data_IF_873353325480
#
_entry.id   IF_873353325480
#
_cell.length_a   1.000
_cell.length_b   1.000
_cell.length_c   1.000
_cell.angle_alpha   90.00
_cell.angle_beta   90.00
_cell.angle_gamma   90.00
#
_symmetry.space_group_name_H-M   'P 1'
#
loop_
_entity.id
_entity.type
_entity.pdbx_description
1 polymer ?
#
# COMPACT_ATOMS: atom_id res chain seq x y z
N UNK A 1 10.26 -23.61 -15.46
CA UNK A 1 11.70 -23.90 -15.54
C UNK A 1 11.69 -22.61 -13.69
N UNK A 2 12.71 -23.89 -12.94
CA UNK A 2 12.32 -22.17 -11.41
C UNK A 2 14.02 -21.38 -11.65
N UNK A 3 13.44 -20.36 -11.31
CA UNK A 3 14.58 -19.33 -11.46
C UNK A 3 15.36 -19.77 -10.08
N UNK A 4 16.88 -20.13 -10.22
CA UNK A 4 17.81 -20.18 -8.74
C UNK A 4 17.59 -19.28 -7.88
N UNK A 5 17.36 -19.57 -6.30
CA UNK A 5 17.70 -18.81 -5.51
C UNK A 5 18.13 -17.74 -5.43
N UNK A 6 18.09 -16.27 -5.41
CA UNK A 6 19.22 -14.99 -5.18
C UNK A 6 19.30 -15.27 -3.43
N UNK A 7 20.40 -14.96 -2.78
CA UNK A 7 20.65 -14.62 -1.51
C UNK A 7 21.66 -13.44 -1.67
N UNK A 8 20.83 -12.78 -0.50
CA UNK A 8 21.81 -11.37 -0.20
C UNK A 8 22.39 -11.61 1.10
N UNK A 9 23.14 -10.60 1.93
CA UNK A 9 23.99 -10.26 2.85
C UNK A 9 22.97 -8.93 3.31
N UNK A 10 22.71 -8.96 4.52
CA UNK A 10 22.12 -7.74 5.24
C UNK A 10 23.09 -7.59 6.49
N UNK A 11 22.97 -6.12 6.87
CA UNK A 11 23.27 -5.32 7.91
C UNK A 11 22.32 -5.37 8.78
N UNK A 12 21.59 -6.45 9.90
CA UNK A 12 20.70 -6.03 10.76
C UNK A 12 21.41 -4.97 11.91
N UNK A 13 20.17 -4.32 12.63
CA UNK A 13 20.55 -3.55 13.86
C UNK A 13 20.87 -4.18 15.26
N UNK A 14 21.20 -5.13 15.05
CA UNK A 14 22.58 -5.67 16.65
C UNK A 14 23.52 -5.49 16.83
N UNK A 15 23.78 -5.45 18.08
CA UNK A 15 25.26 -4.95 18.72
C UNK A 15 26.10 -6.14 18.62
N UNK A 16 26.12 -6.36 17.37
CA UNK A 16 26.70 -7.72 16.43
C UNK A 16 27.78 -6.92 15.20
N UNK A 17 29.26 -7.32 15.47
CA UNK A 17 29.76 -6.61 14.20
C UNK A 17 30.05 -7.73 13.43
N UNK A 18 28.62 -8.91 12.69
CA UNK A 18 28.16 -9.37 11.65
C UNK A 18 27.10 -8.80 10.55
N UNK A 19 27.29 -10.04 9.20
CA UNK A 19 26.47 -9.88 8.66
C UNK A 19 25.36 -11.07 8.16
N UNK A 20 24.11 -10.85 8.01
CA UNK A 20 23.24 -12.20 7.69
C UNK A 20 22.79 -12.27 6.05
N UNK A 21 22.86 -13.65 5.94
CA UNK A 21 22.44 -14.11 4.78
C UNK A 21 20.98 -14.45 4.59
N UNK A 22 20.00 -13.68 3.80
CA UNK A 22 19.00 -13.77 3.51
C UNK A 22 18.60 -14.45 1.98
N UNK A 23 17.33 -15.11 1.89
CA UNK A 23 16.81 -15.30 0.85
C UNK A 23 15.66 -14.56 0.11
N UNK A 24 16.03 -13.91 -1.17
CA UNK A 24 15.45 -12.92 -1.67
C UNK A 24 14.06 -13.64 -2.51
N UNK A 25 12.74 -12.68 -2.21
CA UNK A 25 11.81 -13.38 -3.00
C UNK A 25 11.53 -13.07 -4.33
N UNK A 26 10.57 -13.81 -5.40
CA UNK A 26 9.95 -13.09 -6.27
C UNK A 26 9.68 -12.03 -6.52
N UNK A 27 9.85 -11.24 -7.61
CA UNK A 27 9.55 -9.74 -7.70
C UNK A 27 10.08 -8.60 -7.17
N UNK A 28 11.78 -9.24 -6.21
CA UNK A 28 12.33 -8.43 -5.27
C UNK A 28 13.49 -8.23 -6.16
N UNK A 29 13.74 -8.07 -7.62
CA UNK A 29 14.84 -8.13 -8.66
C UNK A 29 15.61 -7.14 -8.65
N UNK A 30 14.79 -5.48 -8.48
CA UNK A 30 15.62 -4.34 -8.32
C UNK A 30 16.32 -3.71 -7.13
N UNK A 31 16.54 -5.03 -5.99
CA UNK A 31 17.02 -4.89 -4.95
C UNK A 31 18.72 -4.04 -5.18
N UNK A 32 19.17 -3.62 -4.93
CA UNK A 32 20.05 -2.91 -4.83
C UNK A 32 21.17 -3.33 -3.59
N UNK A 33 22.68 -2.74 -3.40
CA UNK A 33 23.71 -2.76 -2.50
C UNK A 33 22.80 -1.20 -1.67
N UNK A 34 22.80 -0.96 -0.49
CA UNK A 34 22.26 -0.01 0.10
C UNK A 34 20.99 0.47 0.09
N UNK A 35 20.55 -1.33 -0.29
CA UNK A 35 18.68 -0.54 -0.42
C UNK A 35 18.47 -1.47 1.27
N UNK A 36 17.16 -1.05 1.40
CA UNK A 36 16.39 -0.80 2.83
C UNK A 36 15.24 -2.40 2.80
N UNK A 37 15.63 -3.43 3.25
CA UNK A 37 14.39 -4.47 3.36
C UNK A 37 14.15 -4.73 4.57
N UNK A 38 12.97 -4.90 4.62
CA UNK A 38 12.32 -5.69 5.78
C UNK A 38 12.03 -7.50 6.30
N UNK A 39 13.21 -7.82 7.38
CA UNK A 39 13.24 -9.29 7.69
C UNK A 39 13.11 -9.76 9.01
N UNK A 40 12.62 -10.87 9.65
CA UNK A 40 12.37 -11.39 10.59
C UNK A 40 13.57 -11.88 11.18
N UNK A 41 14.18 -11.14 12.41
CA UNK A 41 15.45 -10.91 13.05
C UNK A 41 15.00 -11.42 14.70
N UNK A 42 15.15 -12.53 15.21
CA UNK A 42 14.68 -13.04 16.38
C UNK A 42 13.43 -12.50 17.09
N UNK A 43 12.67 -13.17 16.56
CA UNK A 43 11.12 -13.16 16.53
C UNK A 43 10.66 -11.61 16.28
N UNK A 44 11.23 -10.46 15.77
CA UNK A 44 10.89 -9.41 15.82
C UNK A 44 11.07 -9.04 14.07
N UNK A 45 10.47 -8.52 13.64
CA UNK A 45 10.81 -7.74 11.81
C UNK A 45 11.34 -6.40 12.07
N UNK A 46 12.51 -6.47 11.34
CA UNK A 46 13.33 -4.83 11.40
C UNK A 46 13.90 -4.74 9.89
N UNK A 47 13.73 -3.59 10.15
CA UNK A 47 14.80 -2.56 8.33
C UNK A 47 16.36 -3.11 8.74
N UNK A 48 16.67 -3.81 7.94
CA UNK A 48 17.96 -4.25 7.57
C UNK A 48 18.61 -3.23 6.18
N UNK A 49 19.89 -3.25 6.11
CA UNK A 49 20.39 -2.71 4.82
C UNK A 49 20.84 -3.90 4.13
N UNK A 50 21.21 -3.52 3.04
CA UNK A 50 21.40 -4.93 1.65
C UNK A 50 23.35 -4.29 1.58
N UNK A 51 23.70 -5.39 2.12
CA UNK A 51 25.28 -5.06 1.89
C UNK A 51 26.37 -5.73 0.90
N UNK A 52 25.56 -6.58 0.22
CA UNK A 52 26.08 -7.56 -0.70
C UNK A 52 25.24 -8.11 -1.53
N UNK A 53 24.98 -8.58 -2.83
CA UNK A 53 24.25 -9.20 -3.47
C UNK A 53 24.22 -10.33 -4.22
N UNK A 54 23.90 -11.43 -4.49
CA UNK A 54 24.14 -12.89 -5.07
C UNK A 54 25.39 -13.24 -4.45
N UNK A 55 25.20 -13.55 -2.95
CA UNK A 55 26.24 -14.24 -2.48
C UNK A 55 25.74 -15.85 -2.45
N UNK A 56 26.75 -16.33 -2.46
CA UNK A 56 26.91 -18.37 -2.06
C UNK A 56 26.43 -18.29 -0.21
N UNK A 57 25.74 -18.83 0.21
CA UNK A 57 25.61 -19.23 1.35
C UNK A 57 26.55 -20.14 2.06
N UNK A 58 27.27 -19.47 3.28
CA UNK A 58 27.91 -21.07 3.53
C UNK A 58 26.84 -21.51 4.79
N UNK A 59 25.58 -21.71 4.59
CA UNK A 59 24.75 -22.32 5.53
C UNK A 59 23.99 -23.06 4.88
N UNK A 60 23.54 -24.30 5.07
CA UNK A 60 22.20 -24.91 4.65
C UNK A 60 21.34 -24.10 4.25
N UNK A 61 20.86 -24.03 2.93
CA UNK A 61 19.75 -23.06 2.11
C UNK A 61 18.50 -23.34 3.15
N UNK A 62 18.17 -24.57 3.30
CA UNK A 62 16.88 -24.66 4.01
C UNK A 62 16.65 -23.69 5.19
N UNK A 63 18.09 -23.29 5.72
CA UNK A 63 17.50 -22.83 7.44
C UNK A 63 18.03 -21.21 7.20
N UNK A 64 17.96 -20.67 5.61
CA UNK A 64 17.36 -19.50 5.45
C UNK A 64 16.49 -18.84 5.26
N UNK A 65 16.62 -17.90 6.51
CA UNK A 65 14.99 -17.44 6.42
C UNK A 65 14.98 -16.44 4.70
N UNK A 66 13.93 -16.12 4.68
CA UNK A 66 13.22 -15.38 3.47
C UNK A 66 13.16 -13.81 3.74
N UNK A 67 13.24 -12.98 3.04
CA UNK A 67 13.30 -11.40 3.17
C UNK A 67 11.89 -10.86 3.15
N UNK A 68 11.09 -10.63 3.92
CA UNK A 68 9.81 -10.03 3.75
C UNK A 68 9.46 -8.93 2.98
N UNK A 69 9.78 -8.81 3.00
CA UNK A 69 9.93 -7.26 1.75
C UNK A 69 10.87 -6.17 1.66
N UNK A 70 11.10 -5.79 0.05
CA UNK A 70 12.16 -4.85 -0.20
C UNK A 70 10.71 -3.55 0.19
N UNK A 71 11.74 -2.46 1.21
CA UNK A 71 11.24 -1.01 0.96
C UNK A 71 11.76 -0.05 0.56
N UNK A 72 12.92 0.18 0.44
CA UNK A 72 13.50 1.04 -0.66
C UNK A 72 14.39 0.20 -1.55
N UNK A 73 14.81 -0.11 -2.94
CA UNK A 73 16.06 -0.48 -3.30
C UNK A 73 17.26 -0.38 -3.21
N UNK A 74 17.31 1.22 -3.51
CA UNK A 74 18.20 1.98 -3.42
C UNK A 74 18.63 2.64 -2.38
N UNK A 75 18.59 2.88 -1.26
CA UNK A 75 18.67 4.56 -0.92
C UNK A 75 19.90 4.90 0.05
N UNK A 76 21.44 4.19 0.52
CA UNK A 76 22.21 4.87 0.22
C UNK A 76 22.83 4.65 -1.11
N UNK A 77 23.24 6.04 -1.57
CA UNK A 77 24.20 5.82 -2.81
C UNK A 77 25.82 5.09 -2.07
N UNK A 78 26.15 4.97 -3.10
CA UNK A 78 27.88 4.73 -3.04
C UNK A 78 28.46 4.95 -1.89
N UNK A 79 28.64 6.33 -2.63
CA UNK A 79 29.30 7.19 -1.81
C UNK A 79 29.47 6.99 -0.36
N UNK A 80 27.96 7.54 -0.09
CA UNK A 80 27.77 7.66 1.31
C UNK A 80 27.61 6.16 2.20
N UNK A 81 27.14 5.11 1.23
CA UNK A 81 27.43 3.53 1.83
C UNK A 81 29.12 3.36 1.83
N UNK A 82 30.00 3.61 1.07
CA UNK A 82 31.59 3.67 1.65
C UNK A 82 31.53 4.11 2.39
N UNK A 83 31.89 5.22 2.90
CA UNK A 83 31.47 6.48 4.02
C UNK A 83 31.34 6.06 5.16
N UNK A 84 30.06 4.84 5.33
CA UNK A 84 29.14 4.76 6.72
C UNK A 84 29.97 3.33 7.19
N UNK A 85 30.50 2.17 5.67
CA UNK A 85 31.36 1.24 5.96
C UNK A 85 32.54 1.66 6.80
N UNK A 86 32.96 2.38 6.30
CA UNK A 86 34.13 3.10 6.66
C UNK A 86 34.06 3.51 8.30
N UNK A 87 33.34 4.35 8.39
CA UNK A 87 33.02 4.93 9.75
C UNK A 87 32.49 3.84 10.83
N UNK A 88 31.60 2.75 10.33
CA UNK A 88 31.23 1.76 11.24
C UNK A 88 33.11 0.53 11.86
N UNK A 89 33.80 0.74 10.73
CA UNK A 89 35.09 -0.26 10.91
C UNK A 89 36.37 0.49 11.82
N UNK A 90 36.73 1.82 11.56
CA UNK A 90 37.12 3.05 11.94
C UNK A 90 36.84 3.02 13.65
N UNK A 91 35.44 3.32 13.65
CA UNK A 91 34.89 3.02 15.19
C UNK A 91 34.72 2.07 15.93
N UNK A 92 35.00 0.91 15.38
CA UNK A 92 34.57 -1.12 15.68
C UNK A 92 33.27 -0.46 16.28
N UNK A 93 32.18 -0.33 15.29
CA UNK A 93 30.61 0.14 15.69
C UNK A 93 30.44 -1.44 14.62
N UNK A 94 29.08 -2.10 14.95
CA UNK A 94 28.31 -3.08 14.31
C UNK A 94 27.61 -2.09 13.00
N UNK A 95 27.99 -2.96 11.94
CA UNK A 95 27.71 -1.90 10.92
C UNK A 95 25.92 -1.98 10.34
N UNK A 96 25.80 -2.90 10.79
CA UNK A 96 23.92 -2.83 11.37
C UNK A 96 23.81 -1.61 11.99
N UNK A 97 24.22 -1.20 13.05
CA UNK A 97 23.71 -0.07 13.92
C UNK A 97 24.39 1.02 13.05
N UNK A 98 25.15 1.19 12.82
CA UNK A 98 25.99 2.48 12.12
C UNK A 98 25.18 2.69 10.69
N UNK A 99 24.59 1.50 10.19
CA UNK A 99 23.80 1.95 8.69
C UNK A 99 22.45 2.22 9.30
N UNK A 100 21.85 1.57 10.49
CA UNK A 100 20.66 1.75 10.74
C UNK A 100 19.99 3.34 11.42
N UNK A 101 21.37 3.85 12.05
CA UNK A 101 21.10 5.21 13.03
C UNK A 101 21.37 6.30 11.85
N UNK A 102 22.12 6.14 10.40
CA UNK A 102 21.97 6.58 9.49
C UNK A 102 20.65 7.37 8.37
N UNK A 103 19.87 6.19 8.90
CA UNK A 103 18.07 6.03 8.30
C UNK A 103 17.41 7.37 8.91
N UNK A 104 16.63 7.82 8.19
CA UNK A 104 15.50 8.23 8.60
C UNK A 104 14.70 7.82 9.91
N UNK A 105 13.99 8.42 10.62
CA UNK A 105 13.37 7.84 11.48
C UNK A 105 12.34 7.03 11.46
N UNK A 106 11.68 7.08 10.05
CA UNK A 106 10.70 6.55 9.10
C UNK A 106 11.10 5.07 9.02
N UNK A 107 12.48 4.66 8.82
CA UNK A 107 12.74 3.14 8.57
C UNK A 107 13.72 2.97 10.09
N UNK A 108 13.52 3.72 10.88
CA UNK A 108 14.09 3.11 12.67
C UNK A 108 13.07 2.57 13.16
N UNK A 109 11.58 2.81 12.82
CA UNK A 109 10.67 2.06 13.62
C UNK A 109 10.62 0.38 13.06
N UNK A 110 9.98 -0.41 14.38
CA UNK A 110 9.32 -1.22 13.29
C UNK A 110 8.31 -1.26 12.21
N UNK A 111 8.08 -1.56 11.24
CA UNK A 111 6.97 -1.36 10.15
C UNK A 111 5.85 -1.30 10.80
N UNK A 112 4.49 0.02 11.19
CA UNK A 112 3.67 0.08 11.18
C UNK A 112 3.23 -1.49 11.44
N UNK A 113 2.56 -2.35 12.08
CA UNK A 113 1.74 -3.16 11.79
C UNK A 113 0.88 -3.13 10.92
N UNK A 114 0.59 -4.08 10.20
CA UNK A 114 -0.64 -3.82 9.05
C UNK A 114 -1.92 -3.35 9.37
N UNK A 115 -2.05 -3.12 10.73
CA UNK A 115 -3.24 -2.38 11.75
C UNK A 115 -2.58 -0.71 11.36
N UNK A 116 -2.04 -0.19 11.14
CA UNK A 116 -1.26 1.14 11.12
C UNK A 116 -1.20 2.05 9.64
N UNK A 117 -1.31 1.42 8.45
CA UNK A 117 -2.20 2.31 8.12
C UNK A 117 -3.19 1.96 8.78
N UNK A 118 -3.45 3.36 9.40
CA UNK A 118 -5.40 3.37 9.69
C UNK A 118 -5.36 3.87 8.34
N UNK A 119 -5.96 2.59 7.48
CA UNK A 119 -7.44 2.58 6.77
C UNK A 119 -8.23 2.84 8.16
N UNK A 120 -9.69 4.01 7.76
CA UNK A 120 -10.24 3.99 8.87
C UNK A 120 -11.21 3.18 8.39
N UNK A 121 -11.19 1.78 9.13
CA UNK A 121 -12.00 0.52 8.53
C UNK A 121 -13.04 0.64 9.41
N UNK A 122 -14.12 1.67 8.84
CA UNK A 122 -15.27 1.51 10.09
C UNK A 122 -16.12 0.75 9.83
N UNK A 123 -15.75 0.52 11.22
CA UNK A 123 -16.56 -0.56 11.72
C UNK A 123 -18.17 0.62 11.82
N UNK A 124 -19.27 0.35 10.80
CA UNK A 124 -20.31 1.04 10.79
C UNK A 124 -21.00 0.35 12.37
N UNK A 125 -21.52 1.14 12.70
CA UNK A 125 -22.69 0.84 13.53
C UNK A 125 -23.88 -0.01 13.11
N UNK A 126 -24.67 -0.75 13.52
CA UNK A 126 -25.42 -2.00 12.71
C UNK A 126 -26.37 -0.77 12.32
N UNK A 127 -27.20 0.39 13.64
CA UNK A 127 -27.86 1.42 12.71
C UNK A 127 -27.51 2.11 11.76
N UNK A 128 -26.22 2.14 11.42
CA UNK A 128 -25.71 3.06 10.27
C UNK A 128 -25.52 2.20 9.25
N UNK A 129 -25.27 0.89 9.05
CA UNK A 129 -24.72 -0.01 8.74
C UNK A 129 -26.39 -0.52 7.95
N UNK A 130 -26.86 -0.59 8.42
CA UNK A 130 -28.74 -0.58 7.74
C UNK A 130 -29.14 0.55 6.84
N UNK A 131 -28.92 1.70 7.63
CA UNK A 131 -29.21 2.54 6.96
C UNK A 131 -28.47 2.96 5.83
N UNK A 132 -27.40 2.77 5.72
CA UNK A 132 -26.61 2.94 4.38
C UNK A 132 -27.40 1.44 3.33
N UNK A 133 -27.26 0.48 3.32
CA UNK A 133 -28.26 -0.32 2.69
C UNK A 133 -29.19 -0.24 2.52
N UNK A 134 -30.41 0.73 2.88
CA UNK A 134 -31.42 1.39 2.63
C UNK A 134 -31.25 2.09 1.82
N UNK A 135 -30.28 3.41 1.78
CA UNK A 135 -29.77 4.22 1.14
C UNK A 135 -28.91 4.12 -0.34
N UNK A 136 -28.97 2.60 -0.10
CA UNK A 136 -27.99 2.53 -1.55
C UNK A 136 -28.62 1.63 -2.65
N UNK A 137 -29.45 0.75 -1.77
CA UNK A 137 -30.65 -0.25 -2.16
C UNK A 137 -31.85 0.63 -3.39
N UNK A 138 -32.22 2.02 -3.24
CA UNK A 138 -32.72 3.39 -4.19
C UNK A 138 -32.07 3.32 -5.17
N UNK A 139 -30.42 2.69 -5.83
CA UNK A 139 -30.05 2.84 -6.83
C UNK A 139 -29.92 1.06 -7.48
N UNK A 140 -30.89 1.00 -8.64
CA UNK A 140 -31.13 -0.57 -9.04
C UNK A 140 -30.22 -1.10 -9.96
N UNK A 141 -28.63 -0.35 -10.29
CA UNK A 141 -27.35 -1.02 -10.80
C UNK A 141 -26.33 -0.86 -9.39
N UNK A 142 -26.64 -0.88 -7.93
CA UNK A 142 -25.68 -1.09 -6.97
C UNK A 142 -26.07 -2.54 -6.40
N UNK A 143 -25.12 -3.57 -6.80
CA UNK A 143 -25.06 -4.52 -5.60
C UNK A 143 -24.01 -4.54 -4.63
N UNK A 144 -24.23 -3.50 -3.56
CA UNK A 144 -22.85 -3.38 -2.73
C UNK A 144 -23.60 -4.26 -1.65
N UNK A 145 -22.80 -5.43 -1.71
CA UNK A 145 -21.83 -6.33 -0.11
C UNK A 145 -20.82 -6.09 -0.06
N UNK A 146 -20.86 -5.09 1.37
CA UNK A 146 -19.71 -4.23 2.49
C UNK A 146 -19.35 -5.15 2.79
N UNK A 147 -19.77 -6.98 2.76
CA UNK A 147 -18.92 -7.60 3.12
C UNK A 147 -17.65 -8.08 2.14
N UNK A 148 -17.42 -8.50 1.19
CA UNK A 148 -16.25 -8.67 0.38
C UNK A 148 -16.51 -7.79 -1.19
N UNK A 149 -15.63 -6.32 -1.29
CA UNK A 149 -16.77 -5.92 -1.97
C UNK A 149 -16.06 -6.02 -3.77
N UNK A 150 -16.59 -5.87 -4.62
CA UNK A 150 -16.11 -6.02 -6.13
C UNK A 150 -16.78 -4.73 -6.02
N UNK A 151 -15.79 -3.42 -6.35
CA UNK A 151 -15.81 -1.79 -6.39
C UNK A 151 -15.87 -1.77 -7.81
N UNK A 152 -15.34 -2.36 -8.60
CA UNK A 152 -15.25 -2.16 -9.86
C UNK A 152 -16.77 -1.67 -10.50
N UNK A 153 -17.72 -2.07 -10.63
CA UNK A 153 -18.68 -2.08 -11.55
C UNK A 153 -19.62 -0.64 -10.93
N UNK A 154 -19.40 -0.02 -10.18
CA UNK A 154 -19.97 1.22 -9.43
C UNK A 154 -19.34 1.81 -9.87
N UNK A 155 -17.72 2.35 -10.13
CA UNK A 155 -17.29 3.45 -10.88
C UNK A 155 -17.38 3.15 -12.55
N UNK A 156 -17.18 2.05 -13.13
CA UNK A 156 -17.65 2.19 -14.40
C UNK A 156 -19.24 2.30 -15.06
N UNK A 157 -20.26 2.23 -14.10
CA UNK A 157 -21.34 3.31 -14.38
C UNK A 157 -21.52 4.18 -14.28
N UNK A 158 -20.68 4.92 -13.42
CA UNK A 158 -20.68 6.63 -12.44
C UNK A 158 -19.68 7.14 -13.40
N UNK A 159 -18.52 6.33 -13.74
CA UNK A 159 -17.58 6.59 -14.68
C UNK A 159 -17.24 6.56 -15.97
N UNK A 160 -17.39 7.00 -16.89
CA UNK A 160 -16.89 6.20 -18.26
C UNK A 160 -15.35 6.31 -18.04
N UNK A 161 -15.02 4.83 -17.51
CA UNK A 161 -13.65 4.92 -17.23
C UNK A 161 -12.88 4.51 -18.72
N UNK A 162 -13.30 4.18 -19.43
CA UNK A 162 -12.47 4.08 -21.10
C UNK A 162 -11.64 5.43 -21.54
N UNK A 163 -11.97 6.43 -20.98
CA UNK A 163 -11.80 7.68 -22.35
C UNK A 163 -10.23 8.24 -20.86
N UNK A 164 -10.00 8.01 -19.88
CA UNK A 164 -9.34 8.48 -18.73
C UNK A 164 -7.89 7.95 -18.86
N UNK A 165 -7.06 8.89 -19.44
CA UNK A 165 -5.82 8.99 -19.70
C UNK A 165 -4.84 8.67 -18.24
N UNK A 166 -4.32 8.14 -17.65
CA UNK A 166 -3.62 7.88 -16.71
C UNK A 166 -2.94 9.27 -15.97
N UNK A 167 -2.42 9.84 -16.75
CA UNK A 167 -1.86 11.08 -16.64
C UNK A 167 -3.06 12.39 -16.41
N UNK A 168 -4.22 12.07 -16.30
CA UNK A 168 -5.41 13.05 -16.62
C UNK A 168 -6.37 12.40 -14.54
N UNK A 169 -6.04 10.99 -14.22
CA UNK A 169 -6.47 9.96 -13.57
C UNK A 169 -6.25 10.65 -11.61
N UNK A 170 -5.11 11.98 -11.92
CA UNK A 170 -4.51 12.62 -10.90
C UNK A 170 -4.75 13.79 -10.88
N UNK A 171 -5.34 14.28 -11.65
CA UNK A 171 -5.89 15.98 -11.91
C UNK A 171 -6.70 16.40 -10.85
N UNK A 172 -6.29 17.69 -10.58
CA UNK A 172 -6.82 18.40 -9.98
C UNK A 172 -8.70 18.53 -10.58
N UNK A 173 -9.21 18.40 -12.03
CA UNK A 173 -10.02 18.70 -12.75
C UNK A 173 -10.49 17.02 -12.42
N UNK A 174 -9.98 15.99 -12.43
CA UNK A 174 -10.71 15.03 -12.46
C UNK A 174 -11.51 14.65 -10.80
N UNK A 175 -10.54 15.22 -9.73
CA UNK A 175 -10.64 14.98 -8.52
C UNK A 175 -11.90 15.74 -8.10
N UNK A 176 -12.15 17.36 -8.98
CA UNK A 176 -13.27 18.34 -8.78
C UNK A 176 -14.47 17.70 -9.61
N UNK A 177 -14.65 17.25 -10.71
CA UNK A 177 -15.29 16.87 -11.35
C UNK A 177 -16.49 15.12 -10.64
N UNK A 178 -15.17 14.18 -9.95
CA UNK A 178 -16.07 13.41 -9.08
C UNK A 178 -16.27 14.00 -7.64
N UNK A 179 -16.05 15.02 -7.10
CA UNK A 179 -16.60 15.42 -6.25
C UNK A 179 -18.17 16.20 -6.83
N UNK A 180 -18.26 16.78 -7.42
CA UNK A 180 -19.34 17.65 -8.33
C UNK A 180 -20.52 16.29 -8.64
N UNK A 181 -20.20 14.96 -9.10
CA UNK A 181 -20.97 14.16 -9.50
C UNK A 181 -21.28 13.25 -8.11
N UNK A 182 -20.90 13.38 -7.13
CA UNK A 182 -21.09 12.34 -6.13
C UNK A 182 -21.56 13.39 -5.37
N UNK A 183 -21.85 14.47 -5.19
CA UNK A 183 -22.40 14.97 -4.53
C UNK A 183 -23.63 15.67 -4.95
N UNK A 184 -23.99 15.79 -6.62
CA UNK A 184 -25.03 16.00 -7.30
C UNK A 184 -26.10 14.44 -6.70
N UNK A 185 -25.41 13.25 -7.06
CA UNK A 185 -25.99 11.87 -6.33
C UNK A 185 -26.83 11.72 -4.92
N UNK A 186 -26.06 12.47 -4.28
CA UNK A 186 -26.02 12.58 -3.19
C UNK A 186 -27.65 13.44 -2.51
N UNK A 187 -27.54 15.00 -3.44
CA UNK A 187 -28.70 15.39 -3.39
C UNK A 187 -30.53 14.66 -4.18
N UNK A 188 -29.93 13.92 -5.06
CA UNK A 188 -31.05 13.55 -5.50
C UNK A 188 -31.40 11.85 -4.84
N UNK A 189 -30.49 11.44 -4.28
CA UNK A 189 -31.31 10.39 -3.14
C UNK A 189 -31.79 10.75 -1.71
N UNK A 190 -31.06 12.06 -1.49
CA UNK A 190 -31.77 12.60 -0.45
C UNK A 190 -33.26 13.53 -0.41
N UNK A 191 -33.70 14.03 -2.05
CA UNK A 191 -34.62 14.43 -2.69
C UNK A 191 -36.19 13.29 -2.61
N UNK A 192 -35.43 11.97 -3.18
CA UNK A 192 -35.97 11.01 -3.55
C UNK A 192 -36.53 10.16 -2.25
N UNK A 193 -35.81 10.12 -0.77
CA UNK A 193 -36.14 9.70 0.28
C UNK A 193 -37.06 10.94 0.94
N UNK A 194 -38.68 11.01 1.35
CA UNK A 194 -39.11 11.93 1.86
C UNK A 194 -38.61 12.93 3.05
N UNK A 195 -38.17 13.53 2.69
CA UNK A 195 -37.37 13.90 4.19
C UNK A 195 -37.60 13.40 5.45
N UNK A 196 -38.45 13.42 6.29
CA UNK A 196 -39.42 12.96 7.27
C UNK A 196 -39.18 11.84 7.94
N UNK A 197 -39.10 10.48 6.98
CA UNK A 197 -38.90 9.27 7.20
C UNK A 197 -37.08 9.10 7.37
N UNK A 198 -36.54 9.71 6.65
CA UNK A 198 -34.65 9.47 6.28
C UNK A 198 -34.58 10.42 7.69
N UNK A 199 -34.60 11.84 8.08
CA UNK A 199 -34.77 12.34 9.16
C UNK A 199 -34.78 11.68 10.31
N UNK A 200 -36.05 11.29 10.84
CA UNK A 200 -36.31 9.77 12.01
C UNK A 200 -35.27 9.17 11.95
N UNK A 201 -35.03 8.63 11.00
CA UNK A 201 -34.31 6.86 10.62
C UNK A 201 -32.58 7.75 10.78
N UNK A 202 -32.11 8.67 10.95
CA UNK A 202 -30.65 9.42 11.10
C UNK A 202 -31.34 9.59 12.51
N UNK A 203 -31.90 9.90 13.21
CA UNK A 203 -32.17 10.44 14.42
C UNK A 203 -32.13 9.29 15.31
N UNK A 204 -32.57 8.24 15.06
CA UNK A 204 -32.54 7.03 15.62
C UNK A 204 -31.18 6.27 15.33
N UNK A 205 -30.62 6.59 14.51
CA UNK A 205 -28.86 5.96 14.68
C UNK A 205 -28.27 7.24 15.09
N UNK A 206 -28.61 7.88 16.03
CA UNK A 206 -27.89 9.15 16.49
C UNK A 206 -27.09 10.05 15.79
N UNK A 207 -27.21 10.28 14.36
CA UNK A 207 -27.35 10.68 13.49
C UNK A 207 -27.56 12.36 12.72
N UNK A 208 -27.35 13.11 12.57
CA UNK A 208 -27.58 14.65 11.69
C UNK A 208 -27.32 14.01 10.29
N UNK A 209 -27.88 15.13 9.73
CA UNK A 209 -28.17 15.05 8.01
C UNK A 209 -26.75 15.28 7.62
N UNK A 210 -25.98 16.50 8.26
CA UNK A 210 -25.05 16.98 8.29
C UNK A 210 -23.40 15.75 8.31
N UNK A 211 -23.64 14.72 9.52
CA UNK A 211 -22.69 13.80 9.88
C UNK A 211 -22.93 12.60 8.76
N UNK A 212 -24.10 12.60 8.17
CA UNK A 212 -24.98 11.80 7.02
C UNK A 212 -24.27 11.99 6.11
N UNK A 213 -24.15 13.42 5.40
CA UNK A 213 -22.99 13.83 4.46
C UNK A 213 -21.89 13.74 4.51
N UNK A 214 -21.04 13.67 5.55
CA UNK A 214 -19.62 13.62 5.95
C UNK A 214 -19.42 12.18 5.56
N UNK A 215 -20.06 11.05 6.27
CA UNK A 215 -20.26 9.72 5.93
C UNK A 215 -20.09 9.30 4.72
N UNK A 216 -21.09 9.77 3.43
CA UNK A 216 -21.16 9.71 2.60
C UNK A 216 -20.33 9.65 1.55
N UNK A 217 -19.13 11.17 1.95
CA UNK A 217 -17.98 11.63 1.21
C UNK A 217 -17.10 10.80 1.52
N UNK A 218 -16.89 10.32 3.14
CA UNK A 218 -15.81 9.64 3.22
C UNK A 218 -15.87 8.26 2.63
N UNK A 219 -16.91 7.47 2.54
CA UNK A 219 -16.88 6.34 1.68
C UNK A 219 -16.47 6.28 0.39
N UNK A 220 -17.05 7.93 -0.53
CA UNK A 220 -17.00 8.24 -1.70
C UNK A 220 -15.60 8.28 -2.23
N UNK A 221 -14.55 8.92 -1.31
CA UNK A 221 -13.15 9.10 -1.75
C UNK A 221 -12.76 7.98 -1.24
N UNK A 222 -12.96 6.74 -0.26
CA UNK A 222 -12.42 5.73 0.35
C UNK A 222 -12.79 4.85 -1.15
N UNK A 223 -13.66 4.81 -1.80
CA UNK A 223 -13.54 4.06 -3.03
C UNK A 223 -13.15 4.64 -4.32
N UNK A 224 -12.74 6.00 -4.46
CA UNK A 224 -11.96 6.49 -5.73
C UNK A 224 -10.44 6.22 -5.56
N UNK A 225 -10.00 6.15 -4.40
CA UNK A 225 -9.02 6.43 -3.63
C UNK A 225 -8.21 4.40 -4.14
N UNK A 226 -9.19 3.89 -3.48
CA UNK A 226 -8.71 2.40 -3.94
C UNK A 226 -8.69 1.85 -5.61
N UNK A 227 -9.91 2.54 -6.31
CA UNK A 227 -10.10 2.42 -7.47
C UNK A 227 -8.67 2.67 -7.81
N UNK A 228 -8.29 4.09 -7.93
CA UNK A 228 -6.86 5.02 -8.16
C UNK A 228 -5.83 4.30 -8.42
N UNK A 229 -5.76 3.12 -7.25
CA UNK A 229 -4.61 2.17 -6.58
C UNK A 229 -4.49 1.14 -7.30
N UNK A 230 -5.91 0.34 -7.86
CA UNK A 230 -5.85 -1.08 -8.89
C UNK A 230 -5.77 -0.25 -10.14
N UNK A 231 -5.77 0.87 -10.54
CA UNK A 231 -5.37 0.73 -11.97
C UNK A 231 -3.88 1.04 -11.86
N UNK A 232 -3.38 2.13 -11.08
CA UNK A 232 -2.03 2.01 -11.06
C UNK A 232 -1.24 0.82 -10.93
N UNK A 233 -1.83 -0.70 -9.96
CA UNK A 233 -1.64 -1.60 -10.25
C UNK A 233 -1.00 -2.21 -11.28
N UNK A 234 -2.48 -2.05 -11.84
CA UNK A 234 -2.58 -2.26 -13.59
C UNK A 234 -2.10 -2.05 -14.82
N UNK A 235 -1.77 -0.83 -14.48
CA UNK A 235 -0.71 -0.11 -15.80
C UNK A 235 0.88 -0.71 -15.14
N UNK A 236 0.95 -0.41 -13.82
CA UNK A 236 2.55 -1.37 -13.59
C UNK A 236 2.54 -2.62 -14.11
N UNK A 237 1.62 -3.56 -13.90
CA UNK A 237 2.17 -4.88 -14.61
C UNK A 237 1.64 -4.83 -15.55
N UNK A 238 1.26 -4.09 -16.44
CA UNK A 238 1.00 -3.87 -18.25
C UNK A 238 2.08 -3.41 -18.64
N UNK A 239 2.54 -2.56 -18.15
CA UNK A 239 4.24 -1.83 -18.65
C UNK A 239 5.52 -3.11 -18.02
N UNK A 240 5.41 -3.63 -17.43
CA UNK A 240 6.14 -4.69 -16.90
C UNK A 240 5.82 -5.94 -17.92
N UNK A 241 4.78 -5.90 -17.88
CA UNK A 241 4.23 -7.17 -19.41
C UNK A 241 4.92 -6.61 -21.05
N UNK A 242 4.57 -5.40 -20.93
CA UNK A 242 5.12 -4.95 -22.45
C UNK A 242 6.67 -4.98 -22.85
N UNK A 243 7.63 -4.53 -21.53
CA UNK A 243 8.67 -4.61 -21.42
C UNK A 243 9.43 -6.24 -21.83
N UNK A 244 8.68 -6.44 -20.98
CA UNK A 244 9.10 -8.73 -21.14
C UNK A 244 9.15 -8.66 -22.51
N UNK A 245 7.93 -8.46 -23.41
CA UNK A 245 7.32 -8.96 -24.54
C UNK A 245 8.96 -8.07 -25.48
N UNK A 246 9.25 -6.81 -25.79
CA UNK A 246 9.61 -6.27 -26.26
C UNK A 246 11.38 -6.90 -26.14
N UNK A 247 12.02 -7.61 -25.22
CA UNK A 247 13.23 -8.15 -24.97
C UNK A 247 13.22 -9.72 -25.77
N UNK A 248 12.25 -9.91 -25.93
CA UNK A 248 12.04 -11.49 -26.23
C UNK A 248 12.02 -11.74 -28.06
N UNK A 249 11.77 -10.56 -28.17
CA UNK A 249 11.50 -9.99 -29.87
C UNK A 249 13.14 -9.15 -30.68
N UNK A 250 14.34 -8.85 -29.51
CA UNK A 250 15.83 -8.51 -30.23
C UNK A 250 16.75 -9.90 -29.72
#
# INVERSE_FOLDING_TARGET
MTTPPIYVELAIPANLNQVYVYKLQLGMEHAKVGGVVYVNFNNRYVHAVITALNVQPNYDPAKIKAVHSLVNPCYFSAELFSVLQFAANYFIASPGTTLYTALPPLYRGTLPKPESTSYIEFTLATPVYELLEQFWALQPNLEMHLGKYKVSQFLSSTIDLSYIDLEALVTLEFIQEFSAHWQATYQELINVQESKNFKSALKQAGLTLVTWRLLYNIIGYTLLAKLLKLQLQQKVIAQILNSNVSNISN
#
